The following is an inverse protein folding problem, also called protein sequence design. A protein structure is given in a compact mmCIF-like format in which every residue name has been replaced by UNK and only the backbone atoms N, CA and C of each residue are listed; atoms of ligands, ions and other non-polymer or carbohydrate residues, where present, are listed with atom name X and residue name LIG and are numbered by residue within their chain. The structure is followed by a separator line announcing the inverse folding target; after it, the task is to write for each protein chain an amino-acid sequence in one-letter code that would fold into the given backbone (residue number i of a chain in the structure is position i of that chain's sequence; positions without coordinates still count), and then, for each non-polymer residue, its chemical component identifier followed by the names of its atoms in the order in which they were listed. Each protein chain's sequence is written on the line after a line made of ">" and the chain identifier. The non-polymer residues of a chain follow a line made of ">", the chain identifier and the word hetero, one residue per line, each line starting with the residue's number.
data_IF_817547811801
#
_entry.id   IF_817547811801
#
_cell.length_a   1.000
_cell.length_b   1.000
_cell.length_c   1.000
_cell.angle_alpha   90.00
_cell.angle_beta   90.00
_cell.angle_gamma   90.00
#
_symmetry.space_group_name_H-M   'P 1'
#
loop_
_entity.id
_entity.type
_entity.pdbx_description
1 polymer ?
#
# COMPACT_ATOMS: atom_id res chain seq x y z
N UNK A 1 -1.36 -13.48 17.35
CA UNK A 1 -2.64 -12.25 17.27
C UNK A 1 -2.25 -12.27 16.22
N UNK A 2 -2.60 -11.91 15.11
CA UNK A 2 -2.80 -11.54 13.53
C UNK A 2 -2.56 -9.78 13.51
N UNK A 3 -1.40 -9.86 12.58
CA UNK A 3 -1.57 -8.35 12.19
C UNK A 3 -1.49 -7.97 10.52
N UNK A 4 -2.46 -7.09 10.31
CA UNK A 4 -2.57 -6.44 9.00
C UNK A 4 -1.94 -5.38 8.84
N UNK A 5 -1.23 -4.79 7.92
CA UNK A 5 -1.02 -3.44 7.15
C UNK A 5 -0.96 -3.20 5.73
N UNK A 6 -0.75 -2.11 5.20
CA UNK A 6 -0.53 -1.89 3.88
C UNK A 6 0.45 -0.93 3.80
N UNK A 7 1.25 -1.49 2.83
CA UNK A 7 2.21 -1.05 2.36
C UNK A 7 1.69 0.47 1.57
N UNK A 8 2.93 1.40 1.70
CA UNK A 8 2.38 2.92 0.98
C UNK A 8 3.75 3.08 0.11
N UNK A 9 3.88 3.69 -0.78
CA UNK A 9 4.63 4.26 -1.64
C UNK A 9 4.24 5.85 -1.05
N UNK A 10 4.62 6.68 -0.56
CA UNK A 10 4.28 8.13 0.41
C UNK A 10 2.66 7.56 0.72
N UNK A 11 1.87 8.47 0.01
CA UNK A 11 0.09 8.16 0.42
C UNK A 11 -0.50 7.06 -0.75
N UNK A 12 -0.10 6.72 -1.68
CA UNK A 12 -0.67 5.59 -2.45
C UNK A 12 -0.61 4.79 -2.05
N UNK A 13 -1.22 3.52 -1.47
CA UNK A 13 -1.48 2.16 -1.10
C UNK A 13 -0.72 1.15 -2.62
N UNK A 14 0.17 0.25 -2.32
CA UNK A 14 0.39 -0.81 -3.12
C UNK A 14 -0.11 -2.35 -2.82
N UNK A 15 -0.03 -2.66 -1.81
CA UNK A 15 0.07 -3.83 -1.34
C UNK A 15 -0.37 -4.10 0.45
N UNK A 16 -0.88 -4.70 0.90
CA UNK A 16 -1.65 -5.51 2.07
C UNK A 16 -0.71 -6.84 2.63
N UNK A 17 -0.30 -6.72 3.90
CA UNK A 17 0.47 -7.81 4.30
C UNK A 17 -0.13 -7.91 5.25
N UNK A 18 -0.78 -9.24 5.86
CA UNK A 18 -1.03 -9.99 6.98
C UNK A 18 -0.04 -10.78 7.39
N UNK A 19 0.52 -10.84 9.13
CA UNK A 19 1.55 -11.79 9.56
C UNK A 19 0.54 -12.24 10.52
N UNK A 20 0.81 -13.44 11.40
CA UNK A 20 0.51 -14.07 12.18
C UNK A 20 1.56 -15.07 12.76
N UNK A 21 1.34 -15.01 14.27
CA UNK A 21 2.90 -15.87 15.14
C UNK A 21 3.69 -15.43 15.45
N UNK A 22 4.86 -16.16 16.03
CA UNK A 22 6.07 -15.17 15.94
C UNK A 22 7.17 -16.43 16.07
N UNK A 23 8.28 -15.87 15.44
CA UNK A 23 9.69 -17.10 15.75
C UNK A 23 9.36 -17.70 14.58
N UNK A 24 9.79 -19.04 14.80
CA UNK A 24 9.28 -20.17 13.43
C UNK A 24 7.80 -20.59 13.09
N UNK A 25 7.27 -19.79 13.69
CA UNK A 25 5.81 -20.29 13.41
C UNK A 25 5.29 -19.14 13.11
N UNK A 26 6.23 -18.20 12.10
CA UNK A 26 5.69 -16.88 11.64
C UNK A 26 4.79 -17.26 10.13
N UNK A 27 3.14 -16.80 10.29
CA UNK A 27 2.64 -16.89 8.86
C UNK A 27 2.35 -15.64 8.06
N UNK A 28 2.79 -15.32 7.19
CA UNK A 28 2.88 -13.94 6.19
C UNK A 28 2.12 -14.05 4.73
N UNK A 29 1.21 -13.47 4.63
CA UNK A 29 0.19 -13.72 3.51
C UNK A 29 0.59 -12.01 2.97
N UNK A 30 0.99 -12.17 1.57
CA UNK A 30 0.78 -10.52 1.16
C UNK A 30 -0.26 -10.47 -0.27
N UNK A 31 -0.83 -9.50 -0.47
CA UNK A 31 -2.18 -9.28 -1.40
C UNK A 31 -1.42 -8.31 -2.12
N UNK A 32 -1.42 -8.05 -3.49
CA UNK A 32 -1.42 -6.95 -3.81
C UNK A 32 -2.31 -5.84 -4.73
N UNK A 33 -2.20 -4.83 -4.91
CA UNK A 33 -3.02 -4.24 -5.12
C UNK A 33 -3.48 -4.17 -6.73
N UNK A 34 -4.67 -3.52 -7.23
CA UNK A 34 -4.96 -3.63 -8.47
C UNK A 34 -3.65 -2.72 -9.17
N UNK A 35 -3.56 -2.90 -10.64
CA UNK A 35 -2.32 -2.56 -11.51
C UNK A 35 -2.12 -1.29 -11.55
N UNK A 36 -3.75 -0.17 -11.02
CA UNK A 36 -3.87 0.89 -11.22
C UNK A 36 -3.17 2.15 -9.86
N UNK A 37 -2.78 1.45 -9.03
CA UNK A 37 -2.17 1.82 -8.35
C UNK A 37 -0.74 1.58 -8.24
N UNK A 38 0.15 0.51 -8.91
CA UNK A 38 1.39 0.65 -8.86
C UNK A 38 1.57 1.46 -10.54
N UNK A 39 0.88 1.91 -11.38
CA UNK A 39 0.73 2.74 -12.40
C UNK A 39 0.82 4.09 -11.81
N UNK A 40 -0.38 4.36 -10.72
CA UNK A 40 -0.25 5.76 -10.18
C UNK A 40 1.00 6.48 -9.46
N UNK A 41 2.13 5.15 -9.00
CA UNK A 41 3.11 5.15 -7.99
C UNK A 41 3.96 5.41 -9.15
N UNK A 42 4.16 5.17 -10.38
CA UNK A 42 4.93 5.04 -11.47
C UNK A 42 4.44 6.51 -12.00
N UNK A 43 3.48 7.30 -12.22
CA UNK A 43 3.41 7.97 -12.85
C UNK A 43 3.67 9.21 -11.49
N UNK A 44 3.29 9.11 -9.94
CA UNK A 44 3.70 10.08 -9.41
C UNK A 44 5.31 10.04 -8.95
N UNK A 45 5.89 8.95 -8.93
CA UNK A 45 7.62 9.01 -8.88
C UNK A 45 8.02 10.10 -10.50
N UNK A 46 7.69 9.86 -10.88
CA UNK A 46 8.03 10.12 -12.08
C UNK A 46 7.50 12.13 -12.41
N UNK A 47 6.55 12.31 -12.20
CA UNK A 47 6.23 14.14 -11.65
C UNK A 47 6.64 14.54 -10.48
N UNK A 48 7.07 13.76 -9.94
CA UNK A 48 7.84 14.46 -8.34
C UNK A 48 9.22 14.46 -8.64
N UNK A 49 10.01 13.74 -9.17
CA UNK A 49 11.69 13.28 -10.36
C UNK A 49 11.69 12.34 -9.28
N UNK A 50 11.01 11.54 -8.50
CA UNK A 50 11.70 10.52 -7.61
C UNK A 50 12.03 9.13 -8.87
N UNK A 51 12.09 8.94 -9.89
CA UNK A 51 11.96 8.33 -10.27
C UNK A 51 12.86 7.61 -10.82
N UNK A 52 14.21 8.37 -10.64
CA UNK A 52 15.54 8.34 -10.96
C UNK A 52 16.15 8.17 -9.99
N UNK A 53 15.64 8.22 -8.76
CA UNK A 53 16.59 8.73 -7.30
C UNK A 53 16.48 7.53 -6.29
N UNK A 54 17.71 7.39 -5.38
CA UNK A 54 16.86 6.00 -4.06
C UNK A 54 15.92 6.94 -3.37
N UNK A 55 15.60 8.27 -3.29
CA UNK A 55 14.00 8.11 -2.82
C UNK A 55 12.87 7.50 -3.22
N UNK A 56 13.01 7.03 -4.44
CA UNK A 56 11.89 5.64 -5.23
C UNK A 56 11.35 4.55 -3.93
N UNK A 57 12.79 4.01 -3.80
CA UNK A 57 12.90 3.11 -2.78
C UNK A 57 12.60 3.64 -0.34
N UNK A 58 13.21 5.00 -0.97
CA UNK A 58 13.32 5.27 0.66
C UNK A 58 11.62 5.85 0.87
N UNK A 59 10.84 6.20 -0.12
CA UNK A 59 9.42 6.64 0.24
C UNK A 59 8.64 5.77 0.27
N UNK A 60 9.14 3.99 0.46
CA UNK A 60 8.28 3.03 0.98
C UNK A 60 8.17 3.16 2.33
N UNK A 61 6.67 3.31 2.85
CA UNK A 61 6.19 3.54 4.40
C UNK A 61 5.60 2.22 4.62
N UNK A 62 5.54 1.48 6.11
CA UNK A 62 4.33 0.80 5.88
C UNK A 62 3.59 1.46 7.00
N UNK A 63 2.05 1.39 7.29
CA UNK A 63 1.19 1.61 7.48
C UNK A 63 0.94 0.94 8.79
N UNK A 64 -0.11 1.62 9.88
CA UNK A 64 -0.21 0.90 11.02
C UNK A 64 -0.48 -0.57 11.32
N UNK A 65 -0.21 -1.35 11.92
CA UNK A 65 -0.10 -2.24 11.76
C UNK A 65 -1.69 -2.90 12.91
N UNK A 66 -2.84 -3.26 12.01
CA UNK A 66 -4.29 -3.62 12.55
C UNK A 66 -4.34 -5.08 12.91
N UNK A 67 -4.62 -5.04 14.20
CA UNK A 67 -5.01 -6.59 14.52
C UNK A 67 -6.66 -7.13 13.74
N UNK A 68 -5.78 -8.42 13.32
CA UNK A 68 -6.69 -8.95 12.33
C UNK A 68 -7.07 -10.20 12.92
N UNK A 69 -7.67 -10.96 12.58
CA UNK A 69 -8.08 -12.37 12.81
C UNK A 69 -6.99 -13.51 11.98
N UNK A 70 -7.00 -14.96 12.48
CA UNK A 70 -5.80 -16.03 12.26
C UNK A 70 -6.96 -15.85 10.51
N UNK A 71 -7.77 -15.91 9.64
CA UNK A 71 -8.20 -16.26 8.47
C UNK A 71 -7.09 -14.94 7.89
N UNK A 72 -5.37 -15.09 7.80
CA UNK A 72 -4.81 -13.92 6.86
C UNK A 72 -5.38 -13.80 5.47
N UNK A 73 -5.39 -15.41 4.94
CA UNK A 73 -5.40 -14.89 3.52
C UNK A 73 -7.09 -13.78 2.90
N UNK A 74 -8.04 -14.13 4.31
CA UNK A 74 -9.02 -13.44 4.02
C UNK A 74 -9.33 -12.02 4.37
N UNK A 75 -8.36 -12.03 5.55
CA UNK A 75 -8.46 -10.12 5.62
C UNK A 75 -7.36 -9.37 4.53
N UNK A 76 -6.49 -9.90 3.95
CA UNK A 76 -5.65 -9.86 2.92
C UNK A 76 -6.53 -9.48 1.54
N UNK A 77 -7.10 -10.38 1.67
CA UNK A 77 -8.23 -9.82 -0.14
C UNK A 77 -9.42 -8.52 0.69
N UNK A 78 -9.88 -9.08 1.90
CA UNK A 78 -11.20 -7.89 2.24
C UNK A 78 -10.38 -6.39 2.02
N UNK A 79 -9.05 -6.40 3.13
CA UNK A 79 -8.68 -4.97 3.17
C UNK A 79 -8.25 -4.07 1.79
N UNK A 80 -7.90 -5.58 0.99
CA UNK A 80 -7.14 -4.93 -0.36
C UNK A 80 -8.67 -4.39 -1.46
N UNK A 81 -9.70 -5.46 -1.17
CA UNK A 81 -11.02 -4.90 -2.09
C UNK A 81 -11.28 -3.67 -1.27
N UNK A 82 -11.32 -3.35 -0.20
CA UNK A 82 -12.02 -2.41 0.91
C UNK A 82 -11.21 -0.82 0.35
N UNK A 83 -9.58 -1.25 0.03
CA UNK A 83 -8.68 -0.09 -0.40
C UNK A 83 -9.45 0.11 -1.87
N UNK A 84 -9.31 -0.88 -2.00
CA UNK A 84 -9.87 -0.33 -4.22
C UNK A 84 -11.37 0.53 -4.16
N UNK A 85 -12.12 -0.31 -3.47
CA UNK A 85 -14.00 0.35 -3.89
C UNK A 85 -13.13 1.68 -3.06
N UNK A 86 -12.70 2.05 -2.22
CA UNK A 86 -12.46 3.49 -1.33
C UNK A 86 -11.65 4.65 -1.91
N UNK A 87 -10.65 3.90 -2.62
CA UNK A 87 -9.78 4.83 -3.56
C UNK A 87 -9.99 5.03 -5.24
N UNK A 88 -11.14 6.13 -5.37
CA UNK A 88 -11.62 5.91 -6.80
C UNK A 88 -10.27 6.65 -7.77
N UNK A 89 -10.38 6.43 -8.62
CA UNK A 89 -9.77 6.36 -10.03
C UNK A 89 -9.16 8.11 -9.83
N UNK A 90 -10.49 8.93 -9.56
CA UNK A 90 -10.15 10.23 -9.10
C UNK A 90 -9.26 10.93 -8.10
N UNK A 91 -8.89 10.00 -7.01
CA UNK A 91 -8.53 10.26 -5.82
C UNK A 91 -7.11 9.91 -6.30
N UNK A 92 -6.42 8.59 -7.29
CA UNK A 92 -5.73 8.35 -7.32
C UNK A 92 -4.80 9.30 -8.24
N UNK A 93 -6.23 10.09 -9.35
CA UNK A 93 -5.32 11.31 -9.85
C UNK A 93 -4.74 12.47 -9.53
N UNK A 94 -5.51 12.41 -8.60
CA UNK A 94 -5.23 13.44 -7.25
C UNK A 94 -3.82 13.88 -6.28
N UNK A 95 -3.94 12.06 -6.35
CA UNK A 95 -2.42 11.89 -5.67
C UNK A 95 -1.35 11.68 -6.69
N UNK A 96 -1.40 11.12 -7.54
CA UNK A 96 -0.56 11.51 -9.01
C UNK A 96 0.04 13.21 -9.34
N UNK A 97 -1.01 13.72 -9.58
CA UNK A 97 -0.76 15.53 -9.35
C UNK A 97 0.05 15.57 -8.41
N UNK A 98 -0.25 14.79 -7.35
CA UNK A 98 0.76 15.79 -6.15
C UNK A 98 1.61 15.06 -5.68
N UNK A 99 2.66 14.15 -6.67
CA UNK A 99 3.58 13.52 -6.55
C UNK A 99 3.45 12.32 -5.29
N UNK A 100 2.31 11.92 -4.98
CA UNK A 100 1.81 10.44 -3.98
C UNK A 100 1.29 11.14 -3.20
N UNK A 101 1.60 12.54 -3.17
CA UNK A 101 0.84 13.05 -1.72
C UNK A 101 -0.67 13.16 -1.38
N UNK A 102 -1.54 13.33 -0.57
CA UNK A 102 -2.72 13.59 -0.29
C UNK A 102 -2.80 14.78 -0.08
N UNK A 103 -1.39 15.73 0.40
CA UNK A 103 -1.32 17.11 0.44
C UNK A 103 -0.20 17.82 -0.45
N UNK A 104 -0.97 18.67 -1.27
CA UNK A 104 0.34 19.33 -1.59
C UNK A 104 1.48 20.28 -0.99
N UNK A 105 2.46 19.52 -1.05
CA UNK A 105 3.81 20.21 -0.27
C UNK A 105 4.00 21.64 -0.61
#
# INVERSE_FOLDING_TARGET
>A
MAQIKVIYWRDIPAQVIAESGRGRNRRQVKRELHKRFALAIDEAAMRSGADKSDDYLEDWRRGDPISCTDMLEKEVDNLANQIEQLISVTELRSLIANGGFIKPQ
#
